data_IF_804397992673
#
_entry.id   IF_804397992673
#
_cell.length_a   1.000
_cell.length_b   1.000
_cell.length_c   1.000
_cell.angle_alpha   90.00
_cell.angle_beta   90.00
_cell.angle_gamma   90.00
#
_symmetry.space_group_name_H-M   'P 1'
#
loop_
_entity.id
_entity.type
_entity.pdbx_description
1 polymer ?
#
# COMPACT_ATOMS: atom_id res chain seq x y z
N UNK A 1 17.88 16.05 4.58
CA UNK A 1 17.03 17.02 3.93
C UNK A 1 15.51 16.63 3.80
N UNK A 2 15.21 15.81 3.38
CA UNK A 2 13.83 15.27 3.38
C UNK A 2 13.32 15.02 4.42
N UNK A 3 13.71 14.19 5.44
CA UNK A 3 13.21 13.64 6.95
C UNK A 3 12.54 15.31 7.55
N UNK A 4 13.21 16.16 7.70
CA UNK A 4 12.65 17.35 8.34
C UNK A 4 11.80 17.79 7.20
N UNK A 5 11.39 17.37 6.29
CA UNK A 5 10.19 18.24 5.36
C UNK A 5 9.20 17.42 5.56
N UNK A 6 9.20 15.84 5.88
CA UNK A 6 7.87 15.22 6.01
C UNK A 6 7.24 14.62 7.36
N UNK A 7 8.52 15.15 8.27
CA UNK A 7 8.23 15.47 9.78
C UNK A 7 7.11 16.69 10.14
N UNK A 8 7.72 17.75 9.33
CA UNK A 8 7.24 19.07 9.40
C UNK A 8 5.15 18.73 8.56
N UNK A 9 5.57 18.41 7.77
CA UNK A 9 3.93 18.26 6.72
C UNK A 9 3.35 17.71 7.59
N UNK A 10 3.82 16.56 8.18
CA UNK A 10 2.92 15.22 8.83
C UNK A 10 2.40 15.89 10.30
N UNK A 11 2.90 17.12 11.02
CA UNK A 11 3.06 17.53 12.08
C UNK A 11 1.52 17.40 12.31
N UNK A 12 0.69 16.75 13.78
CA UNK A 12 -0.48 16.52 13.60
C UNK A 12 -1.39 15.61 13.24
N UNK A 13 -0.79 14.75 12.38
CA UNK A 13 -1.61 13.49 12.17
C UNK A 13 -1.12 12.03 12.84
N UNK A 14 -2.15 11.42 13.35
CA UNK A 14 -1.56 10.28 13.68
C UNK A 14 -3.09 9.28 12.89
N UNK A 15 -2.14 7.94 13.51
CA UNK A 15 -2.81 6.58 12.42
C UNK A 15 -2.21 5.86 11.60
N UNK A 16 -2.73 5.79 10.80
CA UNK A 16 -2.65 5.21 9.11
C UNK A 16 -1.99 5.92 7.98
N UNK A 17 -0.63 5.67 7.84
CA UNK A 17 0.42 6.69 6.60
C UNK A 17 0.10 5.76 5.21
N UNK A 18 -0.28 5.99 4.32
CA UNK A 18 0.06 4.92 3.19
C UNK A 18 1.18 5.85 2.24
N UNK A 19 1.96 5.34 2.47
CA UNK A 19 3.50 5.27 1.39
C UNK A 19 4.03 4.05 0.61
N UNK A 20 4.92 4.39 0.16
CA UNK A 20 5.36 3.82 -1.33
C UNK A 20 6.58 3.01 -0.61
N UNK A 21 6.84 3.03 1.43
CA UNK A 21 8.23 2.74 2.15
C UNK A 21 9.14 3.18 1.45
N UNK A 22 8.95 4.38 1.52
CA UNK A 22 10.46 5.26 1.44
C UNK A 22 10.95 5.59 3.07
N UNK A 23 11.97 5.49 3.43
CA UNK A 23 12.52 5.66 5.16
C UNK A 23 12.33 6.40 5.81
N UNK A 24 12.14 7.51 4.66
CA UNK A 24 11.76 9.14 5.30
C UNK A 24 10.40 9.03 6.26
N UNK A 25 9.62 8.33 6.21
CA UNK A 25 8.40 7.99 6.86
C UNK A 25 8.81 7.16 8.10
N UNK A 26 9.74 6.38 8.40
CA UNK A 26 10.22 5.79 9.51
C UNK A 26 10.54 6.72 10.54
N UNK A 27 10.11 6.44 12.29
CA UNK A 27 10.14 7.45 13.22
C UNK A 27 9.19 8.42 13.46
N UNK A 28 8.18 8.52 12.37
CA UNK A 28 7.45 10.07 12.30
C UNK A 28 6.59 9.84 13.65
N UNK A 29 6.23 10.17 14.91
CA UNK A 29 5.47 10.03 15.84
C UNK A 29 4.14 9.76 15.49
N UNK A 30 3.55 8.59 16.47
CA UNK A 30 2.57 8.57 16.13
C UNK A 30 1.74 8.28 14.66
N UNK A 31 2.03 7.91 13.69
CA UNK A 31 2.13 7.09 12.46
C UNK A 31 2.41 5.51 12.44
N UNK A 32 1.42 5.20 11.84
CA UNK A 32 1.72 3.45 11.79
C UNK A 32 1.98 3.50 9.64
N UNK A 33 3.28 3.85 9.65
CA UNK A 33 3.20 3.90 8.14
C UNK A 33 2.70 1.93 7.53
N UNK A 34 1.88 2.49 6.32
CA UNK A 34 1.36 1.23 5.50
C UNK A 34 2.07 1.35 4.11
N UNK A 35 2.77 0.46 3.68
CA UNK A 35 2.95 0.15 2.25
C UNK A 35 1.76 0.61 1.25
N UNK A 36 2.35 1.19 0.03
CA UNK A 36 1.18 1.65 -0.89
C UNK A 36 1.45 -0.25 -2.33
N UNK A 37 0.18 -0.64 -2.11
CA UNK A 37 -0.13 -1.77 -3.17
C UNK A 37 -0.11 -1.46 -4.69
N UNK A 38 -0.23 -0.41 -5.14
CA UNK A 38 0.28 -0.17 -6.52
C UNK A 38 1.69 0.15 -6.96
N UNK A 39 2.49 0.80 -5.28
CA UNK A 39 3.50 0.09 -5.68
C UNK A 39 4.66 -1.17 -5.50
N UNK A 40 3.19 -1.72 -4.55
CA UNK A 40 3.87 -3.45 -4.53
C UNK A 40 3.85 -3.63 -5.86
N UNK A 41 2.46 -4.07 -6.51
CA UNK A 41 1.95 -4.27 -7.91
C UNK A 41 3.10 -4.32 -9.43
N UNK A 42 3.30 -2.87 -9.15
CA UNK A 42 4.92 -2.30 -9.97
C UNK A 42 5.71 -2.96 -9.91
N UNK A 43 6.25 -3.57 -9.00
CA UNK A 43 7.56 -4.20 -8.59
C UNK A 43 7.57 -5.80 -8.91
N UNK A 44 6.14 -6.13 -8.83
CA UNK A 44 5.83 -7.64 -8.80
C UNK A 44 5.64 -7.57 -10.64
N UNK A 45 5.34 -7.10 -10.97
CA UNK A 45 4.81 -6.50 -12.77
C UNK A 45 6.34 -7.04 -12.88
N UNK A 46 7.21 -5.70 -12.30
CA UNK A 46 8.53 -5.86 -13.13
C UNK A 46 9.43 -7.18 -12.96
N UNK A 47 9.07 -8.15 -11.51
CA UNK A 47 9.59 -9.11 -11.23
C UNK A 47 9.74 -10.15 -12.34
N UNK A 48 7.80 -10.40 -12.47
CA UNK A 48 7.22 -10.88 -13.91
C UNK A 48 7.75 -11.14 -14.93
N UNK A 49 7.43 -9.63 -15.66
CA UNK A 49 8.69 -9.71 -16.43
C UNK A 49 10.40 -9.71 -17.05
N UNK A 50 10.52 -9.62 -15.93
CA UNK A 50 12.05 -10.19 -15.88
C UNK A 50 12.29 -11.60 -15.72
N UNK A 51 11.40 -12.12 -15.12
CA UNK A 51 11.32 -13.95 -14.79
C UNK A 51 9.97 -14.35 -15.77
N UNK A 52 9.43 -14.45 -17.00
CA UNK A 52 8.09 -15.18 -17.42
C UNK A 52 7.82 -16.68 -17.16
N UNK A 53 7.76 -17.00 -16.02
CA UNK A 53 7.46 -18.50 -15.78
C UNK A 53 6.00 -18.17 -15.52
N UNK A 54 5.19 -19.32 -16.20
CA UNK A 54 3.56 -19.17 -16.30
C UNK A 54 3.06 -19.14 -14.99
N UNK A 55 3.83 -19.57 -14.00
CA UNK A 55 3.38 -19.89 -12.55
C UNK A 55 4.54 -19.48 -11.47
N UNK A 56 4.63 -18.31 -11.57
CA UNK A 56 5.66 -17.46 -9.76
C UNK A 56 4.67 -16.88 -8.84
N UNK A 57 6.00 -16.73 -7.79
CA UNK A 57 5.46 -16.29 -6.60
C UNK A 57 4.56 -14.90 -7.05
N UNK A 58 4.93 -14.18 -7.92
CA UNK A 58 4.41 -12.52 -8.51
C UNK A 58 3.23 -12.72 -9.01
N UNK A 59 3.22 -13.82 -9.57
CA UNK A 59 1.68 -14.17 -10.37
C UNK A 59 0.73 -14.00 -9.04
N UNK A 60 1.17 -15.16 -7.76
CA UNK A 60 0.22 -15.30 -7.15
C UNK A 60 -0.17 -14.11 -6.38
N UNK A 61 0.95 -13.00 -6.19
CA UNK A 61 1.12 -11.82 -5.27
C UNK A 61 0.39 -10.92 -6.37
N UNK A 62 0.21 -11.28 -7.57
CA UNK A 62 -0.58 -9.84 -8.43
C UNK A 62 -2.13 -10.20 -8.16
N UNK A 63 -2.42 -11.39 -7.67
CA UNK A 63 -3.87 -12.01 -8.05
C UNK A 63 -4.22 -11.69 -6.59
N UNK A 64 -3.40 -11.90 -5.26
CA UNK A 64 -4.03 -11.40 -4.63
C UNK A 64 -4.22 -9.76 -4.36
N UNK A 65 -3.59 -9.15 -4.95
CA UNK A 65 -3.41 -7.86 -4.75
C UNK A 65 -4.83 -7.24 -5.75
N UNK A 66 -5.02 -7.60 -6.96
CA UNK A 66 -6.26 -7.79 -7.09
C UNK A 66 -7.38 -7.99 -6.82
N UNK A 67 -7.59 -9.00 -6.41
CA UNK A 67 -8.50 -9.34 -4.89
C UNK A 67 -8.96 -8.33 -4.09
N UNK A 68 -7.84 -7.79 -3.55
CA UNK A 68 -7.96 -6.47 -2.54
C UNK A 68 -8.54 -5.44 -3.65
N UNK A 69 -8.11 -5.41 -4.39
CA UNK A 69 -8.94 -3.76 -5.13
C UNK A 69 -10.40 -4.34 -5.63
N UNK A 70 -10.52 -5.37 -5.64
CA UNK A 70 -12.19 -5.93 -6.09
C UNK A 70 -12.70 -5.70 -4.91
N UNK A 71 -12.01 -5.79 -3.64
CA UNK A 71 -12.92 -5.81 -2.91
C UNK A 71 -12.71 -4.31 -2.20
N UNK A 72 -11.76 -3.46 -2.61
CA UNK A 72 -12.04 -1.72 -2.60
C UNK A 72 -13.03 -1.20 -3.29
N UNK A 73 -13.23 -1.90 -4.43
CA UNK A 73 -14.32 -1.43 -5.24
C UNK A 73 -15.72 -1.82 -5.26
N UNK A 74 -15.81 -2.23 -4.39
CA UNK A 74 -17.27 -3.11 -3.54
C UNK A 74 -17.01 -1.97 -2.54
N UNK A 75 -16.28 -1.33 -1.80
CA UNK A 75 -16.26 -0.71 -0.18
C UNK A 75 -16.71 0.55 -0.65
N UNK A 76 -16.31 1.37 -1.80
CA UNK A 76 -16.53 2.33 -2.33
C UNK A 76 -18.35 2.91 -2.37
N UNK A 77 -19.26 1.95 -2.27
CA UNK A 77 -20.33 2.13 -1.98
C UNK A 77 -21.20 1.86 -0.58
N UNK A 78 -20.51 1.66 0.48
CA UNK A 78 -20.58 1.08 1.48
C UNK A 78 -19.62 2.29 2.76
N UNK A 79 -21.11 2.44 3.45
CA UNK A 79 -20.61 2.88 4.72
C UNK A 79 -19.25 2.64 5.52
N UNK A 80 -18.75 3.57 6.60
CA UNK A 80 -17.45 2.97 6.95
C UNK A 80 -17.90 1.55 8.04
N UNK A 81 -18.69 1.78 8.70
CA UNK A 81 -19.23 0.59 9.22
C UNK A 81 -19.83 -0.60 8.35
N UNK A 82 -20.33 -0.17 7.44
CA UNK A 82 -20.97 -1.97 6.37
C UNK A 82 -19.19 -2.27 5.95
N UNK A 83 -17.96 -1.28 5.55
CA UNK A 83 -16.93 -1.50 5.06
C UNK A 83 -15.87 -2.59 6.25
N UNK A 84 -16.52 -2.43 7.65
CA UNK A 84 -15.79 -3.36 8.13
C UNK A 84 -16.17 -4.62 8.43
N UNK A 85 -16.95 -5.25 7.61
CA UNK A 85 -18.23 -6.50 7.44
C UNK A 85 -17.64 -7.34 6.07
N UNK A 86 -16.55 -6.23 5.13
CA UNK A 86 -16.65 -7.02 3.77
C UNK A 86 -15.27 -7.92 3.97
#
# INVERSE_FOLDING_TARGET
MARRCSKSFLTGFSGYLQCDGYSVYENIDNIIPVGCWAHARRKLHDALTAQPKKTCKATVALNYIQSLYAIEKKSKLLTPEERQHL
#
